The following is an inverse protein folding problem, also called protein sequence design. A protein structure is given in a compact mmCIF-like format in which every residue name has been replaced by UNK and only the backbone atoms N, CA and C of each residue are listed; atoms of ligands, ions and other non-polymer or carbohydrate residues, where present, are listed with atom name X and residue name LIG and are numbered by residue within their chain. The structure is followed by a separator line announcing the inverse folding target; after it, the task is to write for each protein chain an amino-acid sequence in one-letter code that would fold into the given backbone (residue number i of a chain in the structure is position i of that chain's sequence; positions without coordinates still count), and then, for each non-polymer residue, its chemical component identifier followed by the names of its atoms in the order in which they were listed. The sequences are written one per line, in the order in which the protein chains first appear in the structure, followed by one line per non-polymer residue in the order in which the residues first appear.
data_IF_171234047553
#
_entry.id   IF_171234047553
#
_cell.length_a   1.000
_cell.length_b   1.000
_cell.length_c   1.000
_cell.angle_alpha   90.00
_cell.angle_beta   90.00
_cell.angle_gamma   90.00
#
_symmetry.space_group_name_H-M   'P 1'
#
loop_
_entity.id
_entity.type
_entity.pdbx_description
1 polymer ?
#
# COMPACT_ATOMS: atom_id res chain seq x y z
N UNK A 1 -16.29 -22.10 -2.40
CA UNK A 1 -15.95 -21.51 -3.45
C UNK A 1 -15.15 -20.32 -2.32
N UNK A 2 -13.79 -20.23 -2.77
CA UNK A 2 -13.28 -18.96 -1.66
C UNK A 2 -13.47 -17.61 -2.36
N UNK A 3 -14.04 -17.17 -0.69
CA UNK A 3 -14.71 -15.70 -0.90
C UNK A 3 -13.13 -14.74 -1.11
N UNK A 4 -13.74 -14.10 -1.55
CA UNK A 4 -11.99 -12.79 -1.96
C UNK A 4 -12.95 -11.89 -0.49
N UNK A 5 -11.60 -11.92 0.26
CA UNK A 5 -11.99 -10.30 1.26
C UNK A 5 -11.49 -9.53 1.11
N UNK A 6 -12.12 -8.25 1.56
CA UNK A 6 -11.96 -6.47 1.59
C UNK A 6 -12.27 -5.85 3.33
N UNK A 7 -11.60 -5.06 3.52
CA UNK A 7 -11.99 -4.59 4.76
C UNK A 7 -13.63 -3.72 4.65
N UNK A 8 -14.18 -3.71 5.59
CA UNK A 8 -15.81 -2.89 5.72
C UNK A 8 -15.83 -1.75 5.45
N UNK A 9 -14.91 -0.73 5.74
CA UNK A 9 -14.89 0.84 5.43
C UNK A 9 -13.36 0.97 5.81
N UNK A 10 -13.44 2.46 5.33
CA UNK A 10 -11.74 3.26 5.54
C UNK A 10 -11.36 3.39 7.06
N UNK A 11 -9.89 2.90 6.59
CA UNK A 11 -9.78 3.28 8.43
C UNK A 11 -8.03 3.72 7.84
N UNK A 12 -7.70 4.93 8.81
CA UNK A 12 -6.88 5.84 8.97
C UNK A 12 -5.65 6.08 10.02
N UNK A 13 -4.40 5.79 9.70
CA UNK A 13 -3.48 5.33 10.68
C UNK A 13 -2.48 6.53 10.68
N UNK A 14 -1.70 6.97 11.73
CA UNK A 14 -0.46 8.06 11.58
C UNK A 14 0.34 7.11 12.40
N UNK A 15 1.75 7.44 11.73
CA UNK A 15 2.69 6.88 12.36
C UNK A 15 4.03 7.41 11.86
N UNK A 16 5.27 6.81 12.29
CA UNK A 16 6.56 7.38 12.35
C UNK A 16 6.87 6.29 11.10
N UNK A 17 7.59 6.36 9.83
CA UNK A 17 8.10 5.33 9.01
C UNK A 17 9.77 5.26 9.72
N UNK A 18 9.96 4.03 9.65
CA UNK A 18 11.21 3.32 10.24
C UNK A 18 12.74 4.11 10.07
N UNK A 19 12.66 3.97 8.11
CA UNK A 19 14.04 4.24 7.83
C UNK A 19 14.20 5.89 7.85
N UNK A 20 13.41 6.76 7.29
CA UNK A 20 13.26 8.11 7.55
C UNK A 20 13.17 8.67 8.73
N UNK A 21 12.23 8.03 9.69
CA UNK A 21 11.93 8.90 10.81
C UNK A 21 10.56 10.30 10.18
N UNK A 22 10.22 10.06 9.33
CA UNK A 22 8.68 11.04 9.25
C UNK A 22 7.58 10.51 9.68
N UNK A 23 7.15 11.28 9.81
CA UNK A 23 5.67 11.61 9.64
C UNK A 23 4.95 10.75 8.47
N UNK A 24 3.84 9.92 8.43
CA UNK A 24 3.18 9.05 7.60
C UNK A 24 2.10 9.12 8.20
N UNK A 25 1.14 9.44 6.92
CA UNK A 25 -0.56 8.56 7.07
C UNK A 25 -0.80 7.34 6.36
N UNK A 26 -1.16 6.65 6.45
CA UNK A 26 -1.64 5.53 5.93
C UNK A 26 -3.24 5.01 5.92
N UNK A 27 -3.80 5.10 4.78
CA UNK A 27 -5.16 5.08 4.66
C UNK A 27 -5.71 3.42 4.03
N UNK A 28 -6.27 2.85 4.26
CA UNK A 28 -7.23 1.59 3.76
C UNK A 28 -8.31 1.93 3.12
N UNK A 29 -8.40 1.48 2.03
CA UNK A 29 -9.34 1.84 1.53
C UNK A 29 -10.52 0.24 0.81
N UNK A 30 -11.59 0.56 1.30
CA UNK A 30 -12.09 -1.23 0.40
C UNK A 30 -11.99 -1.17 -1.03
N UNK A 31 -11.56 -2.29 -1.36
CA UNK A 31 -11.59 -2.71 -2.91
C UNK A 31 -12.70 -3.83 -3.51
N UNK A 32 -12.98 -3.98 -4.79
CA UNK A 32 -13.82 -5.05 -5.31
C UNK A 32 -12.79 -6.41 -5.00
N UNK A 33 -13.58 -7.03 -4.86
CA UNK A 33 -12.89 -8.75 -5.84
C UNK A 33 -12.56 -8.74 -6.82
N UNK A 34 -11.22 -9.03 -7.10
CA UNK A 34 -10.40 -9.52 -7.66
C UNK A 34 -9.09 -8.21 -8.06
N UNK A 35 -9.47 -7.15 -7.26
CA UNK A 35 -8.16 -5.89 -7.21
C UNK A 35 -6.79 -6.36 -6.69
N UNK A 36 -7.14 -7.19 -5.68
CA UNK A 36 -5.72 -7.43 -5.10
C UNK A 36 -5.12 -6.58 -3.84
N UNK A 37 -4.17 -6.50 -3.48
CA UNK A 37 -2.95 -5.43 -2.77
C UNK A 37 -2.88 -4.00 -3.70
N UNK A 38 -2.94 -2.76 -3.40
CA UNK A 38 -2.64 -1.76 -4.46
C UNK A 38 -2.01 -0.87 -3.25
N UNK A 39 -0.62 -0.47 -3.25
CA UNK A 39 -0.75 0.87 -2.69
C UNK A 39 -0.55 2.00 -3.97
N UNK A 40 -0.61 3.12 -2.80
CA UNK A 40 -1.16 4.44 -3.81
C UNK A 40 -0.59 5.63 -3.53
N UNK A 41 0.97 6.35 -3.96
CA UNK A 41 1.10 7.17 -3.34
C UNK A 41 0.69 8.28 -3.67
N UNK A 42 -0.57 9.06 -2.27
CA UNK A 42 -1.08 10.22 -2.88
C UNK A 42 0.00 11.50 -2.73
N UNK A 43 0.50 11.76 -1.96
CA UNK A 43 2.05 12.98 -1.94
C UNK A 43 2.85 12.77 -3.28
N UNK A 44 2.57 11.71 -4.38
CA UNK A 44 3.05 12.53 -5.66
C UNK A 44 2.15 12.55 -6.59
N UNK A 45 2.58 13.77 -7.93
CA UNK A 45 1.30 14.26 -8.93
C UNK A 45 1.24 12.90 -9.18
N UNK A 46 -0.20 12.92 -9.29
CA UNK A 46 -0.79 11.83 -10.67
C UNK A 46 -1.41 10.99 -9.24
N UNK A 47 -0.77 10.97 -7.96
CA UNK A 47 -0.96 10.24 -7.79
C UNK A 47 -0.84 8.10 -7.90
N UNK A 48 0.72 8.01 -8.19
CA UNK A 48 0.73 6.33 -8.76
C UNK A 48 0.56 5.20 -7.94
N UNK A 49 -0.07 4.23 -8.53
CA UNK A 49 -0.43 3.23 -7.95
C UNK A 49 0.63 2.45 -8.24
N UNK A 50 1.17 0.76 -7.13
CA UNK A 50 2.21 0.23 -7.50
C UNK A 50 1.26 -0.94 -6.49
N UNK A 51 0.84 -2.30 -7.55
CA UNK A 51 0.27 -3.32 -7.20
C UNK A 51 1.30 -4.01 -6.59
N UNK A 52 0.99 -4.79 -5.46
CA UNK A 52 1.95 -5.74 -4.38
C UNK A 52 2.05 -7.15 -5.30
N UNK A 53 2.68 -7.06 -6.22
CA UNK A 53 3.16 -7.96 -7.07
C UNK A 53 4.81 -8.27 -7.21
N UNK A 54 5.27 -9.60 -7.53
CA UNK A 54 6.92 -10.01 -7.56
C UNK A 54 7.28 -8.56 -8.55
N UNK A 55 6.89 -8.84 -9.89
CA UNK A 55 7.39 -7.89 -10.51
C UNK A 55 7.32 -6.34 -10.45
N UNK A 56 6.99 -5.62 -9.43
CA UNK A 56 7.23 -4.47 -8.81
C UNK A 56 8.34 -4.45 -7.67
N UNK A 57 8.61 -5.23 -7.23
CA UNK A 57 9.85 -5.85 -6.14
C UNK A 57 10.92 -5.39 -6.62
N UNK A 58 11.62 -4.74 -5.82
CA UNK A 58 13.05 -3.77 -6.22
C UNK A 58 14.31 -4.26 -5.05
N UNK A 59 15.65 -4.52 -5.47
CA UNK A 59 16.16 -4.73 -4.11
C UNK A 59 16.47 -4.17 -3.15
N UNK A 60 16.24 -3.81 -1.95
CA UNK A 60 16.59 -3.02 -1.11
C UNK A 60 16.98 -3.58 0.70
N UNK A 61 17.88 -2.99 0.82
CA UNK A 61 18.55 -3.48 2.62
C UNK A 61 17.65 -3.64 3.43
N UNK A 62 17.19 -4.58 4.33
CA UNK A 62 17.00 -4.20 5.48
C UNK A 62 14.66 -3.77 5.06
N UNK A 63 14.22 -4.26 4.04
CA UNK A 63 12.89 -4.04 3.84
C UNK A 63 12.61 -4.58 2.42
N UNK A 64 11.33 -4.87 2.17
CA UNK A 64 10.83 -4.93 1.02
C UNK A 64 10.36 -3.78 0.35
N UNK A 65 10.88 -3.58 -0.64
CA UNK A 65 10.59 -2.26 -1.49
C UNK A 65 9.70 -2.50 -2.87
N UNK A 66 8.60 -2.07 -3.38
CA UNK A 66 8.02 -1.89 -4.61
C UNK A 66 8.12 -0.72 -5.42
N UNK A 67 8.61 -0.56 -6.45
CA UNK A 67 8.65 0.56 -7.51
C UNK A 67 8.46 0.89 -8.83
#
# INVERSE_FOLDING_TARGET
MSSRHSISERVTLEGIGLHLGRTCRLTFVPAAGGTGVVFRRIDLAGSPEIPAHVDQAVVSERRTQLA
#
